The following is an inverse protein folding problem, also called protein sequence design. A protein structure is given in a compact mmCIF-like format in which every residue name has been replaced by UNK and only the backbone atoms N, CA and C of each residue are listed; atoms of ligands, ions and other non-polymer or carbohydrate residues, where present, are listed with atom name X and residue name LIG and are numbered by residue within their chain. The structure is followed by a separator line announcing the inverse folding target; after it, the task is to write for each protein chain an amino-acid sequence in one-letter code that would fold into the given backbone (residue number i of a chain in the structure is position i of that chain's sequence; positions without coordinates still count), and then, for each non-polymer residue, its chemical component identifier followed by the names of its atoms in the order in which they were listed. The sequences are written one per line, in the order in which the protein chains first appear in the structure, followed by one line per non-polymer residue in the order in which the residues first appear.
data_IF_077649743742
#
_entry.id   IF_077649743742
#
_cell.length_a   1.000
_cell.length_b   1.000
_cell.length_c   1.000
_cell.angle_alpha   90.00
_cell.angle_beta   90.00
_cell.angle_gamma   90.00
#
_symmetry.space_group_name_H-M   'P 1'
#
loop_
_entity.id
_entity.type
_entity.pdbx_description
1 polymer ?
#
# COMPACT_ATOMS: atom_id res chain seq x y z
N UNK A 1 20.57 -4.94 -18.07
CA UNK A 1 19.88 -5.18 -18.24
C UNK A 1 19.05 -6.68 -18.29
N UNK A 2 19.06 -7.83 -17.75
CA UNK A 2 18.49 -8.97 -18.09
C UNK A 2 17.45 -9.61 -17.32
N UNK A 3 16.45 -10.33 -17.82
CA UNK A 3 15.93 -11.36 -17.10
C UNK A 3 16.26 -12.79 -16.61
N UNK A 4 15.76 -12.84 -15.40
CA UNK A 4 15.83 -13.90 -14.56
C UNK A 4 15.03 -15.25 -14.87
N UNK A 5 13.58 -14.38 -14.95
CA UNK A 5 12.37 -15.46 -15.26
C UNK A 5 11.49 -14.87 -16.31
N UNK A 6 10.85 -15.61 -16.94
CA UNK A 6 9.24 -15.13 -17.66
C UNK A 6 8.46 -15.57 -17.10
N UNK A 7 7.29 -14.88 -16.93
CA UNK A 7 5.80 -15.96 -16.56
C UNK A 7 5.05 -15.82 -17.75
N UNK A 8 4.41 -16.78 -18.08
CA UNK A 8 3.69 -16.96 -18.98
C UNK A 8 1.98 -17.17 -18.38
N UNK A 9 1.61 -15.86 -18.65
CA UNK A 9 0.11 -15.67 -18.13
C UNK A 9 -0.96 -15.89 -18.32
N UNK A 10 -1.70 -16.25 -18.09
CA UNK A 10 -3.43 -16.46 -18.69
C UNK A 10 -4.19 -15.45 -17.84
N UNK A 11 -4.22 -14.69 -18.62
CA UNK A 11 -4.92 -13.19 -18.29
C UNK A 11 -6.26 -13.05 -18.09
N UNK A 12 -6.78 -14.13 -18.73
CA UNK A 12 -8.37 -14.56 -18.68
C UNK A 12 -8.84 -15.19 -18.09
N UNK A 13 -7.96 -16.50 -17.76
CA UNK A 13 -8.43 -17.62 -17.30
C UNK A 13 -8.53 -18.70 -18.24
N UNK A 14 -9.08 -18.61 -19.63
CA UNK A 14 -9.10 -19.34 -20.59
C UNK A 14 -8.37 -20.11 -21.26
N UNK A 15 -7.17 -20.20 -20.81
CA UNK A 15 -6.21 -21.79 -20.65
C UNK A 15 -7.01 -22.87 -20.58
N UNK A 16 -6.62 -24.00 -21.08
CA UNK A 16 -6.67 -25.33 -20.90
C UNK A 16 -5.51 -26.01 -20.91
N UNK A 17 -5.22 -27.36 -20.35
CA UNK A 17 -4.09 -28.07 -20.31
C UNK A 17 -3.58 -28.65 -21.46
N UNK A 18 -4.39 -29.03 -22.43
CA UNK A 18 -4.00 -29.30 -23.89
C UNK A 18 -3.36 -27.79 -24.53
N UNK A 19 -3.72 -26.31 -24.68
CA UNK A 19 -3.01 -25.37 -24.86
C UNK A 19 -2.06 -24.90 -24.16
N UNK A 20 -1.84 -25.56 -22.81
CA UNK A 20 -0.45 -25.03 -22.35
C UNK A 20 0.45 -25.87 -22.57
N UNK A 21 0.34 -28.08 -22.86
CA UNK A 21 0.98 -28.63 -23.17
C UNK A 21 1.60 -27.88 -24.65
N UNK A 22 0.71 -27.44 -25.20
CA UNK A 22 1.03 -26.95 -27.07
C UNK A 22 2.05 -26.22 -27.06
N UNK A 23 2.12 -25.42 -26.31
CA UNK A 23 2.89 -23.76 -25.72
C UNK A 23 3.97 -24.30 -25.31
N UNK A 24 4.21 -24.83 -23.97
CA UNK A 24 5.06 -25.30 -23.58
C UNK A 24 6.14 -26.02 -23.98
N UNK A 25 5.64 -27.55 -25.18
CA UNK A 25 6.17 -27.74 -26.21
C UNK A 25 6.85 -27.21 -27.49
N UNK A 26 6.07 -26.23 -27.82
CA UNK A 26 6.45 -25.00 -28.63
C UNK A 26 7.69 -24.17 -28.27
N UNK A 27 7.75 -24.06 -27.08
CA UNK A 27 8.68 -23.08 -26.83
C UNK A 27 9.83 -24.24 -26.61
N UNK A 28 9.77 -25.20 -25.82
CA UNK A 28 10.94 -26.35 -25.35
C UNK A 28 11.93 -26.50 -27.09
N UNK A 29 10.94 -26.54 -28.04
CA UNK A 29 11.29 -26.72 -29.53
C UNK A 29 11.72 -25.88 -30.38
N UNK A 30 11.98 -24.58 -29.29
CA UNK A 30 12.91 -23.60 -29.81
C UNK A 30 13.69 -23.16 -29.05
N UNK A 31 14.37 -24.03 -28.10
CA UNK A 31 15.13 -23.89 -27.39
C UNK A 31 15.25 -22.72 -26.46
N UNK A 32 13.63 -22.71 -25.45
CA UNK A 32 13.59 -22.21 -24.59
C UNK A 32 13.80 -22.81 -23.30
N UNK A 33 14.79 -22.54 -22.54
CA UNK A 33 14.49 -23.41 -21.52
C UNK A 33 13.16 -23.04 -20.34
N UNK A 34 12.77 -24.41 -20.19
CA UNK A 34 12.00 -24.51 -19.38
C UNK A 34 12.25 -23.61 -17.69
N UNK A 35 13.13 -23.67 -17.40
CA UNK A 35 13.78 -23.30 -15.89
C UNK A 35 14.17 -21.97 -16.01
N UNK A 36 13.91 -21.21 -17.10
CA UNK A 36 13.49 -19.76 -16.88
C UNK A 36 12.32 -19.29 -17.24
N UNK A 37 11.71 -20.27 -17.45
CA UNK A 37 9.91 -19.92 -17.16
C UNK A 37 9.35 -20.04 -16.01
N UNK A 38 7.92 -19.30 -15.76
CA UNK A 38 7.28 -19.70 -14.69
C UNK A 38 5.72 -19.50 -15.15
N UNK A 39 4.60 -19.99 -14.75
CA UNK A 39 3.35 -20.31 -14.83
C UNK A 39 2.50 -19.26 -14.09
N UNK A 40 1.69 -18.61 -14.74
CA UNK A 40 0.76 -17.50 -14.09
C UNK A 40 -0.52 -17.57 -14.43
N UNK A 41 -1.65 -18.74 -13.66
CA UNK A 41 -2.45 -19.02 -14.14
C UNK A 41 -4.05 -18.50 -12.93
N UNK A 42 -4.69 -18.07 -13.54
CA UNK A 42 -6.21 -17.46 -13.36
C UNK A 42 -7.20 -18.68 -13.48
N UNK A 43 -8.28 -18.13 -12.18
CA UNK A 43 -8.94 -19.73 -12.01
C UNK A 43 -10.17 -19.05 -12.38
N UNK A 44 -10.70 -18.00 -13.20
CA UNK A 44 -11.99 -17.46 -14.36
C UNK A 44 -12.74 -18.72 -14.14
N UNK A 45 -12.20 -19.80 -14.90
CA UNK A 45 -13.42 -20.74 -15.68
C UNK A 45 -13.01 -22.06 -14.78
N UNK A 46 -11.90 -22.46 -13.65
CA UNK A 46 -11.96 -23.37 -12.76
C UNK A 46 -10.80 -24.57 -13.12
N UNK A 47 -10.16 -23.96 -14.31
CA UNK A 47 -9.35 -24.16 -15.02
C UNK A 47 -7.55 -24.50 -14.87
N UNK A 48 -7.51 -23.60 -13.69
CA UNK A 48 -5.74 -23.25 -13.25
C UNK A 48 -4.92 -24.30 -12.76
N UNK A 49 -5.92 -25.21 -11.52
CA UNK A 49 -5.33 -26.22 -11.27
C UNK A 49 -4.77 -27.07 -12.43
N UNK A 50 -5.58 -27.56 -13.12
CA UNK A 50 -5.80 -28.27 -14.16
C UNK A 50 -4.25 -27.94 -15.24
N UNK A 51 -4.80 -26.04 -15.36
CA UNK A 51 -3.42 -26.08 -16.23
C UNK A 51 -2.09 -26.17 -15.67
N UNK A 52 -2.01 -25.59 -14.10
CA UNK A 52 -0.54 -25.97 -13.31
C UNK A 52 -0.34 -27.12 -13.22
N UNK A 53 -1.17 -28.02 -12.78
CA UNK A 53 -0.77 -29.45 -13.11
C UNK A 53 0.14 -30.28 -14.30
N UNK A 54 -0.88 -29.87 -15.21
CA UNK A 54 -0.48 -30.23 -16.98
C UNK A 54 1.35 -29.12 -17.18
N UNK A 55 1.51 -28.15 -16.54
CA UNK A 55 2.92 -27.41 -17.05
C UNK A 55 4.04 -28.06 -15.94
N UNK A 56 3.49 -28.19 -15.19
CA UNK A 56 4.36 -28.99 -14.11
C UNK A 56 5.11 -30.70 -14.57
N UNK A 57 3.61 -31.02 -15.26
CA UNK A 57 4.29 -32.45 -15.96
C UNK A 57 4.97 -32.45 -17.61
N UNK A 58 4.86 -30.99 -18.09
CA UNK A 58 5.38 -30.31 -19.21
C UNK A 58 7.36 -29.90 -18.61
N UNK A 59 7.25 -29.66 -17.31
CA UNK A 59 9.12 -29.64 -16.83
C UNK A 59 9.26 -28.61 -16.24
N UNK A 60 7.71 -27.33 -15.95
CA UNK A 60 7.66 -26.19 -15.46
C UNK A 60 7.86 -26.64 -13.96
N UNK A 61 8.49 -25.23 -13.02
CA UNK A 61 9.21 -25.66 -11.71
C UNK A 61 8.01 -24.34 -10.99
N UNK A 62 8.36 -23.31 -11.74
CA UNK A 62 7.79 -21.85 -11.02
C UNK A 62 6.68 -21.50 -11.31
N UNK A 63 5.64 -21.42 -10.05
CA UNK A 63 4.09 -20.99 -10.39
C UNK A 63 3.80 -20.27 -9.36
N UNK A 64 2.99 -18.80 -9.92
CA UNK A 64 2.62 -17.68 -9.58
C UNK A 64 1.16 -18.30 -8.93
N UNK A 65 0.81 -17.71 -7.73
CA UNK A 65 -0.48 -18.27 -6.98
C UNK A 65 -0.51 -16.74 -5.78
N UNK A 66 -1.83 -16.77 -5.38
CA UNK A 66 -2.18 -15.79 -4.44
C UNK A 66 -2.67 -16.80 -3.23
N UNK A 67 -2.83 -15.80 -2.26
CA UNK A 67 -3.24 -16.66 -1.00
C UNK A 67 -4.88 -16.53 -1.15
N UNK A 68 -5.39 -17.25 -0.75
CA UNK A 68 -7.60 -17.57 -0.85
C UNK A 68 -7.36 -16.55 -2.37
N UNK A 69 -6.82 -16.96 -3.43
CA UNK A 69 -7.38 -16.28 -4.68
C UNK A 69 -6.95 -15.32 -4.83
N UNK A 70 -6.35 -14.06 -4.30
CA UNK A 70 -6.35 -12.76 -4.19
C UNK A 70 -6.00 -12.22 -5.52
N UNK A 71 -6.78 -11.28 -6.54
CA UNK A 71 -6.74 -10.72 -7.60
C UNK A 71 -8.10 -10.60 -7.82
N UNK A 72 -8.24 -10.54 -9.26
CA UNK A 72 -9.32 -9.87 -10.14
C UNK A 72 -9.12 -8.19 -9.90
N UNK A 73 -9.84 -7.90 -11.22
CA UNK A 73 -9.83 -7.09 -11.82
C UNK A 73 -11.70 -6.59 -11.64
N UNK A 74 -11.57 -5.17 -10.61
CA UNK A 74 -12.81 -4.50 -10.33
C UNK A 74 -14.00 -4.50 -11.56
N UNK A 75 -13.03 -4.22 -12.96
CA UNK A 75 -13.74 -3.74 -13.83
C UNK A 75 -13.55 -4.56 -15.43
N UNK A 76 -13.38 -5.61 -14.48
CA UNK A 76 -13.67 -7.15 -15.08
C UNK A 76 -15.12 -7.98 -14.43
N UNK A 77 -15.94 -7.82 -14.88
CA UNK A 77 -17.15 -8.55 -14.39
C UNK A 77 -16.82 -10.37 -14.57
N UNK A 78 -16.72 -10.81 -13.79
CA UNK A 78 -16.46 -12.26 -13.80
C UNK A 78 -14.85 -12.73 -13.58
N UNK A 79 -14.16 -12.57 -13.91
CA UNK A 79 -12.29 -12.83 -13.63
C UNK A 79 -12.57 -12.73 -12.10
N UNK A 80 -12.15 -13.91 -11.65
CA UNK A 80 -13.02 -14.46 -10.45
C UNK A 80 -11.10 -14.35 -9.80
N UNK A 81 -10.29 -14.39 -10.27
CA UNK A 81 -8.64 -13.82 -9.92
C UNK A 81 -7.93 -15.13 -10.37
N UNK A 82 -6.64 -14.79 -9.32
CA UNK A 82 -5.54 -16.13 -9.68
C UNK A 82 -5.71 -17.21 -8.82
N UNK A 83 -5.19 -17.94 -9.35
CA UNK A 83 -5.35 -19.50 -8.53
C UNK A 83 -5.36 -19.30 -7.41
N UNK A 84 -5.56 -20.24 -5.97
CA UNK A 84 -5.44 -19.90 -4.58
C UNK A 84 -3.82 -21.06 -4.73
N UNK A 85 -3.13 -20.65 -3.61
CA UNK A 85 -1.99 -21.24 -3.51
C UNK A 85 -2.68 -22.59 -2.67
N UNK A 86 -3.68 -22.37 -1.98
CA UNK A 86 -4.13 -23.62 -0.79
C UNK A 86 -4.32 -24.30 -1.61
N UNK A 87 -5.03 -24.01 -2.92
CA UNK A 87 -5.99 -25.68 -3.96
C UNK A 87 -4.76 -25.70 -4.76
N UNK A 88 -3.58 -25.02 -5.17
CA UNK A 88 -2.10 -25.72 -5.83
C UNK A 88 -1.30 -26.66 -4.44
N UNK A 89 -1.25 -26.01 -3.62
CA UNK A 89 -0.37 -26.50 -2.35
C UNK A 89 -1.24 -28.27 -2.26
N UNK A 90 -2.75 -28.05 -2.44
CA UNK A 90 -3.78 -29.45 -1.57
C UNK A 90 -3.14 -30.54 -2.68
N UNK A 91 -3.50 -29.87 -4.24
CA UNK A 91 -2.75 -30.60 -5.12
C UNK A 91 -1.76 -31.21 -5.11
N UNK A 92 -0.66 -30.53 -5.06
CA UNK A 92 0.77 -30.96 -4.88
C UNK A 92 0.80 -31.86 -4.14
N UNK A 93 0.70 -31.79 -2.77
CA UNK A 93 1.10 -32.70 -1.25
C UNK A 93 0.08 -34.00 -1.76
N UNK A 94 -1.37 -33.86 -2.11
CA UNK A 94 -1.82 -35.14 -2.62
C UNK A 94 -1.19 -35.84 -3.74
N UNK A 95 -0.58 -35.23 -4.67
CA UNK A 95 0.35 -36.13 -5.78
C UNK A 95 1.89 -36.76 -5.09
N UNK A 96 2.17 -36.19 -3.29
CA UNK A 96 3.83 -36.40 -2.89
C UNK A 96 4.50 -35.64 -3.55
N UNK A 97 3.98 -34.71 -3.95
CA UNK A 97 5.36 -33.62 -4.36
C UNK A 97 5.14 -32.49 -3.34
N UNK A 98 6.64 -32.40 -2.08
CA UNK A 98 6.90 -31.14 -1.30
C UNK A 98 6.91 -30.09 -1.76
N UNK A 99 5.76 -28.87 -1.50
CA UNK A 99 6.35 -27.69 -2.14
C UNK A 99 6.85 -26.63 -0.44
N UNK A 100 7.55 -27.43 0.29
CA UNK A 100 8.35 -26.47 1.44
C UNK A 100 6.99 -25.64 2.37
N UNK A 101 5.84 -25.31 1.87
CA UNK A 101 4.92 -24.86 2.61
C UNK A 101 3.95 -25.95 3.78
N UNK A 102 3.49 -25.16 5.14
CA UNK A 102 2.68 -25.57 5.56
C UNK A 102 1.23 -24.93 5.42
N UNK A 103 0.44 -26.04 4.99
CA UNK A 103 -0.98 -26.09 4.25
C UNK A 103 -1.94 -25.60 5.63
N UNK A 104 -1.95 -26.09 6.59
CA UNK A 104 -2.97 -25.31 8.04
C UNK A 104 -2.38 -24.02 7.89
N UNK A 105 -0.91 -23.56 8.10
CA UNK A 105 -0.92 -22.16 8.31
C UNK A 105 -1.31 -21.11 7.17
N UNK A 106 -1.21 -21.93 5.51
CA UNK A 106 -1.51 -21.18 4.61
C UNK A 106 -3.38 -20.97 4.36
N UNK A 107 -3.85 -21.98 5.30
CA UNK A 107 -5.16 -22.03 5.39
C UNK A 107 -5.79 -20.81 6.59
N UNK A 108 -5.17 -20.58 7.87
CA UNK A 108 -5.57 -19.55 8.61
C UNK A 108 -4.70 -18.43 8.12
N UNK A 109 -4.04 -17.75 7.35
CA UNK A 109 -3.73 -16.39 6.42
C UNK A 109 -4.93 -16.62 6.06
N UNK A 110 -5.71 -17.38 4.55
CA UNK A 110 -6.33 -17.02 3.99
C UNK A 110 -7.91 -16.67 4.41
N UNK A 111 -7.83 -17.25 5.46
CA UNK A 111 -9.14 -16.93 6.56
C UNK A 111 -8.98 -15.79 7.07
N UNK A 112 -7.79 -15.46 7.58
CA UNK A 112 -7.69 -14.05 7.97
C UNK A 112 -7.53 -13.10 7.19
N UNK A 113 -6.87 -12.91 5.82
CA UNK A 113 -6.47 -11.95 4.98
C UNK A 113 -8.01 -11.70 4.62
N UNK A 114 -8.91 -12.77 3.82
CA UNK A 114 -10.12 -12.45 2.95
C UNK A 114 -11.25 -12.07 4.20
N UNK A 115 -11.08 -12.43 5.50
CA UNK A 115 -11.51 -11.52 6.53
C UNK A 115 -11.14 -10.00 6.74
N UNK A 116 -10.13 -9.76 6.70
CA UNK A 116 -9.50 -8.01 6.58
C UNK A 116 -10.10 -7.66 5.56
N UNK A 117 -10.40 -8.04 4.25
CA UNK A 117 -10.57 -7.76 2.99
C UNK A 117 -11.73 -7.02 2.64
N UNK A 118 -12.85 -8.20 3.44
CA UNK A 118 -14.03 -8.44 3.65
C UNK A 118 -14.31 -8.88 2.23
N UNK A 119 -13.81 -9.95 1.53
CA UNK A 119 -13.59 -10.34 0.43
C UNK A 119 -14.05 -12.17 0.92
N UNK A 120 -15.17 -12.98 0.10
CA UNK A 120 -15.02 -14.49 -0.25
C UNK A 120 -13.44 -15.15 -0.15
N UNK A 121 -13.48 -16.04 0.56
CA UNK A 121 -12.16 -16.76 0.29
C UNK A 121 -12.74 -17.51 -0.97
N UNK A 122 -11.86 -17.50 -1.98
CA UNK A 122 -11.85 -18.37 -3.30
C UNK A 122 -11.17 -19.42 -3.03
N UNK A 123 -10.44 -20.21 -2.58
CA UNK A 123 -9.91 -21.45 -2.09
C UNK A 123 -10.55 -22.62 -1.74
N UNK A 124 -11.09 -23.44 -2.79
CA UNK A 124 -11.90 -24.14 -2.40
C UNK A 124 -11.32 -25.28 -1.62
N UNK A 125 -10.17 -26.25 -1.74
CA UNK A 125 -9.38 -26.60 -0.23
C UNK A 125 -9.01 -26.25 0.91
N UNK A 126 -8.63 -24.52 0.83
CA UNK A 126 -8.45 -23.84 1.95
C UNK A 126 -9.93 -23.74 2.85
N UNK A 127 -11.20 -23.83 1.94
CA UNK A 127 -12.62 -23.37 2.93
C UNK A 127 -12.63 -25.46 3.48
N UNK A 128 -11.95 -25.68 2.14
CA UNK A 128 -12.83 -27.35 2.89
C UNK A 128 -12.15 -27.89 4.41
N UNK A 129 -10.61 -27.55 4.22
CA UNK A 129 -9.87 -27.83 5.33
C UNK A 129 -9.66 -27.21 6.37
N UNK A 130 -10.22 -25.74 6.53
CA UNK A 130 -10.55 -24.64 7.77
C UNK A 130 -11.73 -25.15 8.61
N UNK A 131 -12.85 -26.18 7.58
CA UNK A 131 -13.96 -26.78 8.46
C UNK A 131 -13.74 -28.00 8.94
N UNK A 132 -13.33 -28.82 8.26
CA UNK A 132 -12.28 -30.25 8.79
C UNK A 132 -11.84 -29.65 9.90
N UNK A 133 -10.93 -28.75 10.26
CA UNK A 133 -9.29 -28.90 11.50
C UNK A 133 -10.16 -27.74 12.39
N UNK A 134 -11.69 -27.42 12.23
CA UNK A 134 -12.22 -26.22 12.89
C UNK A 134 -11.42 -25.07 12.97
N UNK A 135 -10.58 -24.54 12.36
CA UNK A 135 -10.03 -23.38 11.81
C UNK A 135 -11.42 -22.30 12.18
N UNK A 136 -11.87 -21.45 13.10
CA UNK A 136 -12.42 -20.63 13.26
C UNK A 136 -11.59 -19.35 12.41
N UNK A 137 -11.99 -18.54 11.77
CA UNK A 137 -11.77 -17.26 10.96
C UNK A 137 -11.30 -16.12 12.85
N UNK A 138 -10.51 -15.77 12.91
CA UNK A 138 -10.08 -15.04 13.97
C UNK A 138 -10.83 -13.96 13.37
N UNK A 139 -11.81 -13.46 14.99
CA UNK A 139 -12.39 -12.16 14.99
C UNK A 139 -11.49 -11.28 14.28
N UNK A 140 -12.44 -10.23 12.99
CA UNK A 140 -12.23 -9.21 12.31
C UNK A 140 -11.21 -8.46 13.73
N UNK A 141 -10.30 -8.05 13.48
CA UNK A 141 -9.59 -7.29 14.30
C UNK A 141 -10.10 -5.85 14.35
N UNK A 142 -11.35 -5.54 14.94
CA UNK A 142 -11.79 -4.71 14.76
C UNK A 142 -11.18 -4.12 16.57
N UNK A 143 -10.74 -4.64 17.14
CA UNK A 143 -9.95 -4.73 18.39
C UNK A 143 -8.84 -5.66 18.40
N UNK A 144 -7.35 -4.35 17.65
CA UNK A 144 -6.56 -4.49 18.54
C UNK A 144 -6.53 -4.79 19.81
N UNK A 145 -6.83 -5.75 20.61
CA UNK A 145 -6.25 -5.34 22.22
C UNK A 145 -4.98 -4.64 22.12
N UNK A 146 -4.45 -3.26 22.65
CA UNK A 146 -3.40 -2.65 22.45
C UNK A 146 -2.32 -3.64 22.58
N UNK A 147 -1.55 -3.87 21.45
CA UNK A 147 -0.20 -4.40 21.52
C UNK A 147 0.69 -4.01 22.69
N UNK A 148 0.65 -4.67 23.53
CA UNK A 148 1.68 -3.29 24.53
C UNK A 148 2.30 -2.27 24.01
N UNK A 149 1.59 -1.16 24.54
CA UNK A 149 2.28 0.22 23.85
C UNK A 149 3.77 0.28 23.56
N UNK A 150 3.97 0.49 22.62
CA UNK A 150 5.45 0.71 21.86
C UNK A 150 6.06 1.74 22.72
N UNK A 151 7.13 0.94 23.21
CA UNK A 151 8.16 1.50 23.87
C UNK A 151 9.03 2.76 22.55
N UNK A 152 8.94 3.93 22.83
CA UNK A 152 9.46 4.71 21.89
C UNK A 152 11.14 5.46 22.84
N UNK A 153 11.56 5.17 22.31
CA UNK A 153 13.00 5.80 22.55
C UNK A 153 13.35 7.00 21.88
N UNK A 154 13.60 8.34 22.91
CA UNK A 154 14.02 9.73 22.00
C UNK A 154 15.21 9.25 21.39
N UNK A 155 15.18 9.75 19.75
CA UNK A 155 16.50 10.39 18.86
C UNK A 155 17.02 12.11 18.75
N UNK A 156 15.52 12.64 19.01
CA UNK A 156 15.68 14.08 19.03
C UNK A 156 14.44 14.58 19.46
N UNK A 157 14.69 15.12 20.90
CA UNK A 157 13.70 15.77 21.84
C UNK A 157 13.68 17.09 21.24
N UNK A 158 14.97 17.72 20.25
CA UNK A 158 14.77 19.56 20.93
C UNK A 158 14.88 19.92 19.40
N UNK A 159 14.14 21.08 19.42
CA UNK A 159 13.52 21.81 18.32
C UNK A 159 12.16 21.47 17.44
N UNK A 160 12.52 22.34 16.26
CA UNK A 160 10.84 21.57 15.73
C UNK A 160 10.14 20.40 14.81
N UNK A 161 11.00 19.80 15.04
CA UNK A 161 10.97 18.04 14.58
C UNK A 161 11.48 17.26 15.57
N UNK A 162 10.48 16.81 16.81
CA UNK A 162 10.96 15.93 17.54
C UNK A 162 11.35 14.36 16.87
N UNK A 163 12.00 13.35 17.01
CA UNK A 163 12.33 11.95 16.36
C UNK A 163 12.23 10.99 17.43
N UNK A 164 11.63 9.45 17.37
CA UNK A 164 11.76 8.76 18.43
C UNK A 164 11.65 7.45 17.56
N UNK A 165 12.76 6.30 18.26
CA UNK A 165 12.50 4.85 17.52
C UNK A 165 11.52 3.83 18.61
N UNK A 166 11.13 2.93 17.81
CA UNK A 166 10.48 1.90 18.50
C UNK A 166 10.96 0.30 17.72
N UNK A 167 11.87 -0.44 18.08
CA UNK A 167 11.84 -2.09 17.09
C UNK A 167 12.65 -1.10 15.39
N UNK A 168 11.90 -1.62 14.61
CA UNK A 168 11.60 -0.93 13.39
C UNK A 168 11.22 0.03 12.77
N UNK A 169 10.56 0.87 13.95
CA UNK A 169 9.71 1.42 13.56
C UNK A 169 10.45 3.41 13.45
N UNK A 170 9.94 4.48 12.66
CA UNK A 170 10.91 5.70 13.25
C UNK A 170 9.87 6.45 13.22
N UNK A 171 9.81 7.36 14.13
CA UNK A 171 8.55 8.64 14.02
C UNK A 171 9.10 9.67 14.08
N UNK A 172 8.47 10.69 13.72
CA UNK A 172 8.62 12.04 13.28
C UNK A 172 7.27 12.68 14.31
N UNK A 173 7.83 13.84 14.60
CA UNK A 173 6.82 14.69 15.01
C UNK A 173 7.37 16.25 14.73
N UNK A 174 5.93 16.71 13.99
CA UNK A 174 6.10 18.38 13.87
C UNK A 174 5.60 19.23 15.19
N UNK A 175 6.48 20.10 15.98
CA UNK A 175 6.84 20.42 17.00
C UNK A 175 6.52 22.02 16.93
N UNK A 176 5.52 22.38 16.71
CA UNK A 176 5.10 24.00 16.39
C UNK A 176 3.98 24.01 16.75
N UNK A 177 3.25 23.55 17.55
CA UNK A 177 1.32 23.74 17.79
C UNK A 177 0.97 24.83 18.00
N UNK A 178 2.09 25.97 18.21
CA UNK A 178 1.58 27.47 19.13
C UNK A 178 1.45 27.67 17.14
N UNK A 179 2.02 27.81 15.72
CA UNK A 179 1.65 28.15 14.89
C UNK A 179 1.42 27.00 13.91
N UNK A 180 0.02 26.13 14.83
CA UNK A 180 -0.64 24.86 13.34
C UNK A 180 0.52 24.05 12.58
N UNK A 181 1.82 23.72 13.31
CA UNK A 181 2.92 22.93 13.02
C UNK A 181 3.31 23.30 11.75
N UNK A 182 2.87 24.61 10.83
CA UNK A 182 3.57 24.99 9.47
C UNK A 182 4.77 25.18 9.06
N UNK A 183 4.94 24.11 7.99
CA UNK A 183 6.57 23.60 7.48
C UNK A 183 7.22 25.28 7.25
N UNK A 184 8.31 25.41 8.36
CA UNK A 184 9.35 26.19 7.72
C UNK A 184 10.28 25.80 6.59
N UNK A 185 11.32 26.58 5.94
CA UNK A 185 12.12 26.35 4.81
C UNK A 185 13.12 24.89 5.33
N UNK A 186 13.70 25.82 6.67
CA UNK A 186 14.37 24.64 7.86
C UNK A 186 14.22 23.38 8.17
N UNK A 187 12.48 23.18 8.65
CA UNK A 187 11.94 22.23 8.78
C UNK A 187 11.47 21.05 7.20
N UNK A 188 11.01 21.64 5.87
CA UNK A 188 11.58 20.48 5.06
C UNK A 188 12.93 19.94 4.50
N UNK A 189 14.30 21.50 5.11
CA UNK A 189 15.37 20.75 4.72
C UNK A 189 15.25 19.27 5.82
N UNK A 190 15.39 19.55 7.14
CA UNK A 190 15.41 18.04 8.21
C UNK A 190 14.32 17.24 7.54
N UNK A 191 13.25 17.54 7.80
CA UNK A 191 12.35 16.23 6.85
C UNK A 191 13.53 15.74 5.93
N UNK A 192 14.10 16.20 4.50
CA UNK A 192 14.33 15.29 3.35
C UNK A 192 15.43 15.23 4.54
N UNK A 193 16.19 15.60 5.04
CA UNK A 193 17.84 14.85 5.75
C UNK A 193 17.13 13.79 6.43
N UNK A 194 16.05 14.05 7.43
CA UNK A 194 15.62 12.70 8.14
C UNK A 194 14.97 11.26 7.23
N UNK A 195 14.22 11.80 6.06
CA UNK A 195 13.90 10.54 5.28
C UNK A 195 15.37 10.05 4.37
N UNK A 196 15.96 10.50 3.78
CA UNK A 196 17.32 10.31 3.15
C UNK A 196 18.28 9.62 3.87
N UNK A 197 18.16 9.16 5.57
CA UNK A 197 19.09 8.60 6.33
C UNK A 197 18.20 7.29 6.55
N UNK A 198 16.23 7.64 7.08
CA UNK A 198 15.67 6.58 7.14
C UNK A 198 15.37 5.75 6.30
N UNK A 199 15.78 6.12 4.68
CA UNK A 199 15.58 5.36 3.48
C UNK A 199 16.76 4.09 3.70
N UNK A 200 18.06 4.89 4.10
CA UNK A 200 19.57 4.40 3.71
C UNK A 200 19.22 3.12 5.47
N UNK A 201 18.71 3.38 6.43
CA UNK A 201 18.92 2.00 7.48
C UNK A 201 18.04 1.06 7.00
N UNK A 202 18.66 -0.18 6.92
CA UNK A 202 18.27 -1.62 6.78
C UNK A 202 17.14 -1.97 7.78
N UNK A 203 17.66 -1.82 8.96
CA UNK A 203 16.62 -1.78 10.62
C UNK A 203 15.45 -0.93 10.41
N UNK A 204 14.90 -0.45 9.12
CA UNK A 204 13.95 0.82 9.62
C UNK A 204 12.68 -0.20 8.65
N UNK A 205 11.34 -0.56 8.79
CA UNK A 205 11.08 -0.73 8.44
C UNK A 205 9.90 0.26 7.77
N UNK A 206 9.26 1.25 9.18
CA UNK A 206 8.59 2.04 9.14
C UNK A 206 8.38 3.40 9.09
N UNK A 207 8.00 4.81 8.43
CA UNK A 207 8.37 5.93 8.68
C UNK A 207 7.36 6.84 9.13
N UNK A 208 6.95 6.82 10.23
CA UNK A 208 5.56 7.29 10.93
C UNK A 208 6.19 9.19 10.99
N UNK A 209 4.53 10.06 11.11
CA UNK A 209 4.80 11.50 11.20
C UNK A 209 3.17 11.59 11.27
N UNK A 210 3.16 12.35 12.44
CA UNK A 210 2.41 13.43 13.36
C UNK A 210 3.04 13.90 13.75
N UNK A 211 2.13 15.36 14.64
CA UNK A 211 1.82 16.42 15.52
C UNK A 211 1.49 16.82 16.49
N UNK A 212 1.96 17.61 17.38
CA UNK A 212 2.10 18.02 18.51
C UNK A 212 0.63 18.93 18.31
N UNK A 213 -0.38 19.06 19.26
CA UNK A 213 -1.44 19.93 19.77
C UNK A 213 -2.73 19.64 18.48
N UNK A 214 -3.32 20.69 18.60
CA UNK A 214 -4.96 20.54 17.21
C UNK A 214 -4.52 20.51 16.13
N UNK A 215 -3.24 20.94 15.51
CA UNK A 215 -3.27 20.68 13.92
C UNK A 215 -2.15 20.09 13.69
N UNK A 216 -2.37 19.19 12.89
CA UNK A 216 -1.13 18.33 12.10
C UNK A 216 -0.57 19.05 11.46
N UNK A 217 -0.58 19.87 10.25
CA UNK A 217 0.27 21.00 9.67
C UNK A 217 -0.96 21.85 9.01
N UNK A 218 -0.90 22.93 8.87
CA UNK A 218 -1.17 24.16 8.30
C UNK A 218 -0.67 24.26 7.17
N UNK A 219 0.20 23.84 6.29
CA UNK A 219 1.11 24.34 4.75
C UNK A 219 1.83 24.81 5.24
N UNK A 220 2.68 25.05 4.44
CA UNK A 220 4.01 26.11 4.34
C UNK A 220 4.23 27.61 4.86
N UNK A 221 5.11 27.68 5.23
CA UNK A 221 4.92 29.28 6.04
C UNK A 221 5.60 30.11 4.38
N UNK A 222 4.87 31.14 4.84
CA UNK A 222 4.93 32.02 3.01
C UNK A 222 5.63 33.08 3.32
N UNK A 223 6.33 33.40 3.21
CA UNK A 223 7.69 34.32 3.67
C UNK A 223 6.91 35.99 3.57
N UNK A 224 7.69 36.83 4.21
CA UNK A 224 6.87 38.33 3.59
C UNK A 224 6.97 39.07 2.43
N UNK A 225 6.16 38.36 1.58
CA UNK A 225 5.65 39.03 -0.12
C UNK A 225 4.56 39.17 -0.05
N UNK A 226 4.25 40.74 -0.74
CA UNK A 226 3.19 41.50 -1.23
C UNK A 226 2.05 40.66 -1.38
N UNK A 227 0.67 41.22 -1.10
CA UNK A 227 -0.66 40.65 -1.32
C UNK A 227 -0.77 40.59 -2.82
N UNK A 228 -1.48 39.33 -3.36
CA UNK A 228 -3.12 39.05 -4.33
C UNK A 228 -2.48 40.25 -5.62
N UNK A 229 -2.22 39.64 -7.02
CA UNK A 229 -2.61 39.93 -7.93
C UNK A 229 -1.35 39.41 -8.98
N UNK A 230 -2.01 38.40 -9.93
CA UNK A 230 -1.05 37.61 -11.05
C UNK A 230 0.25 37.07 -11.24
N UNK A 231 0.70 36.06 -11.12
CA UNK A 231 1.14 35.53 -12.04
C UNK A 231 0.65 33.96 -12.59
N UNK A 232 0.81 32.91 -13.28
CA UNK A 232 1.12 31.79 -13.41
C UNK A 232 2.82 31.09 -13.20
N UNK A 233 2.65 30.13 -12.78
CA UNK A 233 3.81 29.16 -12.20
C UNK A 233 4.95 29.82 -11.62
N UNK A 234 4.71 29.18 -10.35
CA UNK A 234 5.22 29.94 -9.04
C UNK A 234 6.67 29.35 -9.04
N UNK A 235 7.37 30.91 -9.04
CA UNK A 235 8.50 30.62 -8.84
C UNK A 235 8.98 30.84 -7.34
N UNK A 236 8.08 30.25 -6.33
CA UNK A 236 8.62 30.30 -5.23
C UNK A 236 9.70 29.66 -4.87
N UNK A 237 10.77 29.42 -4.26
CA UNK A 237 11.68 28.88 -3.76
C UNK A 237 11.34 27.64 -2.84
N UNK A 238 10.21 27.93 -1.54
CA UNK A 238 10.12 26.98 -1.13
C UNK A 238 8.56 25.84 -1.16
N UNK A 239 8.45 26.57 -2.55
CA UNK A 239 7.44 25.43 -3.19
C UNK A 239 8.13 24.49 -3.67
N UNK A 240 9.72 24.14 -4.17
CA UNK A 240 9.96 23.33 -4.86
C UNK A 240 11.13 22.67 -3.82
N UNK A 241 10.98 23.30 -2.80
CA UNK A 241 11.53 22.33 -1.54
C UNK A 241 10.73 21.06 -0.88
N UNK A 242 9.05 21.95 -0.80
CA UNK A 242 8.25 20.53 -0.49
C UNK A 242 8.17 19.49 -1.34
N UNK A 243 8.00 20.26 -2.85
CA UNK A 243 7.43 18.80 -4.32
C UNK A 243 9.40 17.97 -3.65
N UNK A 244 10.23 18.61 -3.68
CA UNK A 244 11.04 17.29 -3.64
C UNK A 244 11.18 16.71 -2.43
N UNK A 245 10.55 17.42 -1.36
CA UNK A 245 10.47 16.41 0.10
C UNK A 245 8.99 15.26 -0.09
N UNK A 246 8.12 15.85 -0.88
CA UNK A 246 7.36 14.76 -0.92
C UNK A 246 7.62 13.67 -2.51
N UNK A 247 8.30 14.10 -3.24
CA UNK A 247 8.58 13.10 -4.23
C UNK A 247 9.80 11.96 -3.55
N UNK A 248 10.54 12.62 -2.19
CA UNK A 248 11.64 11.42 -1.83
C UNK A 248 10.46 10.67 -0.93
N UNK A 249 9.39 10.97 -0.41
CA UNK A 249 8.45 10.46 0.54
C UNK A 249 7.81 9.03 -0.32
N UNK A 250 7.15 9.87 -1.40
CA UNK A 250 6.18 8.82 -2.30
C UNK A 250 7.68 7.67 -3.19
N UNK A 251 8.50 8.04 -3.12
CA UNK A 251 9.83 7.11 -3.43
C UNK A 251 10.70 6.24 -2.75
N UNK A 252 10.08 6.52 -1.23
CA UNK A 252 10.52 5.77 0.03
C UNK A 252 10.80 4.41 -0.08
N UNK A 253 11.56 3.26 0.47
CA UNK A 253 11.53 1.86 0.07
C UNK A 253 11.10 1.63 1.63
N UNK A 254 9.96 2.23 2.41
CA UNK A 254 9.93 2.27 3.85
C UNK A 254 8.64 2.26 3.47
N UNK A 255 7.72 1.83 4.26
CA UNK A 255 6.47 2.32 4.37
C UNK A 255 5.76 3.19 5.10
N UNK A 256 5.58 4.27 4.50
CA UNK A 256 5.17 5.55 5.45
C UNK A 256 3.97 5.54 5.68
N UNK A 257 3.86 6.37 7.14
CA UNK A 257 2.28 6.37 7.91
C UNK A 257 2.39 7.72 7.95
N UNK A 258 1.04 8.63 8.01
CA UNK A 258 0.65 9.70 8.40
C UNK A 258 -0.48 9.54 9.05
N UNK A 259 0.13 9.83 11.02
CA UNK A 259 -0.79 9.76 11.88
C UNK A 259 -1.77 11.17 11.95
N UNK A 260 -2.71 11.67 11.33
CA UNK A 260 -3.25 12.60 11.35
C UNK A 260 -4.19 13.23 13.05
N UNK A 261 -3.29 13.76 13.73
CA UNK A 261 -3.59 13.99 14.94
C UNK A 261 -4.50 15.33 15.02
N UNK A 262 -4.61 15.68 13.92
CA UNK A 262 -5.82 17.47 14.32
C UNK A 262 -5.23 17.57 12.69
N UNK A 263 -6.00 18.72 12.43
CA UNK A 263 -6.49 19.24 11.20
C UNK A 263 -5.26 19.77 10.25
N UNK A 264 -5.37 19.35 8.92
CA UNK A 264 -4.58 19.74 7.82
C UNK A 264 -5.08 20.67 7.03
N UNK A 265 -4.22 21.37 6.13
CA UNK A 265 -4.38 22.32 5.30
C UNK A 265 -3.08 22.38 3.97
N UNK A 266 -3.91 22.44 3.29
CA UNK A 266 -2.42 22.92 1.87
C UNK A 266 -1.69 21.93 1.78
N UNK A 267 -0.12 22.66 1.92
CA UNK A 267 1.03 21.56 2.27
C UNK A 267 0.81 20.35 3.16
N UNK A 268 -0.45 21.00 4.23
CA UNK A 268 -0.32 19.38 5.13
C UNK A 268 -0.59 18.41 4.91
N UNK A 269 -1.71 19.03 3.70
CA UNK A 269 -2.74 17.65 3.40
C UNK A 269 -1.48 17.02 2.22
N UNK A 270 -1.03 17.56 1.24
CA UNK A 270 0.28 17.25 0.47
C UNK A 270 1.07 16.14 1.48
N UNK A 271 1.88 16.51 2.41
CA UNK A 271 2.11 15.90 3.40
C UNK A 271 1.78 14.39 3.65
N UNK A 272 0.55 14.10 4.15
CA UNK A 272 -0.28 12.99 4.52
C UNK A 272 -0.65 12.40 3.81
N UNK A 273 -0.97 12.81 2.35
CA UNK A 273 -1.40 12.05 1.06
C UNK A 273 -0.14 11.38 0.42
N UNK A 274 1.15 12.54 0.55
CA UNK A 274 2.59 11.09 0.05
C UNK A 274 2.98 10.32 1.24
N UNK A 275 2.08 9.98 1.93
CA UNK A 275 2.28 8.83 3.07
C UNK A 275 1.62 7.47 2.44
N UNK A 276 1.80 6.17 2.29
CA UNK A 276 1.15 5.11 1.93
C UNK A 276 -0.28 5.04 2.72
N UNK A 277 -0.03 4.83 4.35
CA UNK A 277 -0.96 5.05 5.02
C UNK A 277 -1.32 6.21 5.77
N UNK A 278 -2.89 6.35 5.74
CA UNK A 278 -3.23 7.39 6.58
C UNK A 278 -4.02 6.94 7.68
N UNK A 279 -3.50 7.14 9.41
CA UNK A 279 -4.15 6.99 10.15
C UNK A 279 -5.18 8.30 10.67
N UNK A 280 -6.36 8.53 10.64
CA UNK A 280 -6.62 9.96 11.45
C UNK A 280 -7.23 9.94 12.33
N UNK A 281 -7.68 10.87 13.33
CA UNK A 281 -8.58 10.86 14.38
C UNK A 281 -9.64 11.82 13.64
N UNK A 282 -10.92 11.06 14.23
CA UNK A 282 -12.31 11.57 13.79
C UNK A 282 -12.54 12.77 14.24
N UNK A 283 -12.17 13.73 14.91
CA UNK A 283 -11.92 15.40 14.36
C UNK A 283 -11.07 16.15 13.68
N UNK A 284 -9.88 14.87 13.12
CA UNK A 284 -9.56 15.93 12.09
C UNK A 284 -9.67 16.05 10.25
N UNK A 285 -9.63 17.29 10.41
CA UNK A 285 -10.29 17.51 8.93
C UNK A 285 -8.86 17.53 8.31
N UNK A 286 -9.22 17.46 6.40
CA UNK A 286 -8.01 17.79 5.56
C UNK A 286 -8.75 19.15 4.83
N UNK A 287 -8.14 20.06 4.59
CA UNK A 287 -8.83 21.08 3.67
C UNK A 287 -7.70 21.64 2.31
N UNK A 288 -8.32 21.27 1.40
CA UNK A 288 -7.30 21.14 -0.25
C UNK A 288 -7.47 22.67 -0.53
N UNK A 289 -6.09 22.93 -0.80
CA UNK A 289 -6.31 24.65 -1.38
C UNK A 289 -5.84 24.14 -2.65
N UNK A 290 -5.83 25.80 -3.61
CA UNK A 290 -5.49 25.76 -5.00
C UNK A 290 -3.57 25.14 -4.87
N UNK A 291 -3.25 25.59 -3.65
CA UNK A 291 -1.69 25.03 -3.76
C UNK A 291 -1.27 23.76 -3.39
N UNK A 292 -2.48 22.51 -3.17
CA UNK A 292 -2.44 21.19 -3.14
C UNK A 292 -2.27 20.63 -4.68
N UNK A 293 -3.26 21.83 -5.67
CA UNK A 293 -3.45 21.17 -6.94
C UNK A 293 -2.09 21.19 -7.84
N UNK A 294 -1.50 22.25 -7.97
CA UNK A 294 -0.26 22.26 -8.50
C UNK A 294 0.69 20.89 -8.20
N UNK A 295 0.87 20.29 -7.39
CA UNK A 295 1.59 19.34 -6.85
C UNK A 295 1.07 17.75 -6.89
N UNK A 296 -0.53 17.80 -6.96
CA UNK A 296 -1.64 17.36 -7.48
C UNK A 296 -1.61 17.03 -9.25
N UNK A 297 -0.84 17.84 -9.85
CA UNK A 297 -0.58 17.64 -11.26
C UNK A 297 0.36 16.75 -11.70
N UNK A 298 1.24 16.17 -10.73
CA UNK A 298 2.49 15.68 -10.92
C UNK A 298 2.38 14.19 -10.23
N UNK A 299 0.91 14.44 -9.03
CA UNK A 299 0.84 12.95 -8.59
C UNK A 299 0.16 11.90 -9.16
N UNK A 300 0.70 10.88 -9.58
CA UNK A 300 -0.39 9.68 -10.03
C UNK A 300 -1.89 9.45 -9.82
N UNK A 301 -2.26 9.16 -11.17
CA UNK A 301 -4.16 8.98 -11.23
C UNK A 301 -5.20 8.90 -9.72
N UNK A 302 -4.77 8.92 -8.83
CA UNK A 302 -5.65 8.90 -7.81
C UNK A 302 -6.21 10.34 -7.27
N UNK A 303 -5.34 11.31 -7.46
CA UNK A 303 -5.89 12.60 -7.59
C UNK A 303 -6.84 13.19 -8.36
N UNK A 304 -6.84 12.18 -10.09
CA UNK A 304 -8.18 12.32 -10.89
C UNK A 304 -9.62 12.08 -10.18
N UNK A 305 -10.10 11.95 -9.27
CA UNK A 305 -11.27 12.31 -8.71
C UNK A 305 -11.77 13.52 -8.99
N UNK A 306 -13.36 13.51 -9.28
CA UNK A 306 -14.13 14.59 -9.60
C UNK A 306 -13.86 15.17 -7.78
N UNK A 307 -14.28 14.71 -7.04
CA UNK A 307 -14.53 14.87 -5.63
C UNK A 307 -12.84 15.85 -5.07
N UNK A 308 -11.56 15.32 -5.34
CA UNK A 308 -10.99 16.29 -4.99
C UNK A 308 -10.01 17.44 -5.85
N UNK A 309 -10.85 17.51 -7.34
CA UNK A 309 -11.15 18.80 -7.94
C UNK A 309 -12.10 19.74 -7.51
N UNK A 310 -13.55 19.31 -7.11
CA UNK A 310 -14.57 19.91 -6.81
C UNK A 310 -13.94 20.36 -5.22
N UNK A 311 -12.76 20.04 -4.23
CA UNK A 311 -12.52 19.66 -2.66
C UNK A 311 -11.29 21.36 -2.51
N UNK A 312 -10.69 21.14 -3.85
CA UNK A 312 -9.35 22.28 -4.63
C UNK A 312 -10.45 23.28 -4.47
N UNK A 313 -11.31 23.78 -5.73
CA UNK A 313 -11.79 24.88 -5.79
C UNK A 313 -12.70 25.50 -5.06
N UNK A 314 -13.79 24.71 -3.86
CA UNK A 314 -14.45 24.63 -2.98
C UNK A 314 -13.71 25.27 -1.95
N UNK A 315 -11.86 24.98 -2.03
CA UNK A 315 -11.46 24.87 -0.35
C UNK A 315 -12.06 24.45 0.58
N UNK A 316 -13.11 23.10 0.81
CA UNK A 316 -13.64 22.70 1.82
C UNK A 316 -13.14 22.28 2.37
N UNK A 317 -13.48 21.60 3.70
CA UNK A 317 -13.07 21.48 5.33
C UNK A 317 -13.25 19.63 4.52
N UNK A 318 -12.48 18.90 4.69
CA UNK A 318 -13.41 17.26 4.77
C UNK A 318 -12.73 16.62 6.02
N UNK A 319 -13.83 15.90 6.42
CA UNK A 319 -14.10 15.31 7.95
C UNK A 319 -12.90 14.08 7.25
N UNK A 320 -12.46 12.82 8.12
CA UNK A 320 -12.37 12.16 8.71
C UNK A 320 -13.07 10.87 7.58
N UNK A 321 -14.21 10.43 8.32
CA UNK A 321 -15.37 9.93 7.40
C UNK A 321 -15.20 9.78 6.32
N UNK A 322 -15.66 11.08 5.55
CA UNK A 322 -15.86 11.52 4.28
C UNK A 322 -14.22 10.84 3.66
N UNK A 323 -13.29 10.84 3.84
CA UNK A 323 -11.84 10.39 3.59
C UNK A 323 -11.31 9.13 3.21
N UNK A 324 -12.33 8.67 4.38
CA UNK A 324 -12.05 7.09 4.51
C UNK A 324 -13.07 6.41 3.47
N UNK A 325 -14.55 6.88 3.38
CA UNK A 325 -15.20 6.45 2.65
C UNK A 325 -14.79 6.70 0.87
N UNK A 326 -13.53 7.06 0.91
CA UNK A 326 -13.13 7.37 -0.30
C UNK A 326 -11.80 6.55 -0.79
N UNK A 327 -11.25 6.19 0.20
CA UNK A 327 -9.73 4.97 0.32
C UNK A 327 -8.60 6.29 0.36
N UNK A 328 -9.14 7.55 1.13
CA UNK A 328 -8.35 8.93 1.36
C UNK A 328 -7.54 8.60 2.85
N UNK A 329 -8.19 7.62 3.56
CA UNK A 329 -7.51 7.53 5.20
C UNK A 329 -7.91 6.22 5.48
N UNK A 330 -6.80 5.58 6.02
CA UNK A 330 -7.09 4.11 6.08
C UNK A 330 -7.76 3.51 7.45
N UNK A 331 -7.64 4.26 8.31
CA UNK A 331 -8.57 4.00 9.65
C UNK A 331 -8.65 5.23 10.24
N UNK A 332 -10.10 5.02 11.17
CA UNK A 332 -10.19 6.67 12.08
C UNK A 332 -10.26 5.81 13.55
N UNK A 333 -9.82 6.30 14.09
CA UNK A 333 -9.52 6.46 15.83
C UNK A 333 -9.88 7.50 16.26
N UNK A 334 -10.63 6.81 17.60
CA UNK A 334 -11.45 8.09 18.50
C UNK A 334 -10.52 8.80 19.32
N UNK A 335 -11.06 10.41 19.70
CA UNK A 335 -9.96 10.93 19.95
C UNK A 335 -9.26 10.88 21.37
#
# INVERSE_FOLDING_TARGET
MGCYEVSLGDTLGVGCPDKVRSLLTYLEEHDVSLELLAGHFHDTYGQAVANTWEAYNCGLRVFDSSISGLGGCPYAPGAKGNVATEDLVYMFHNAGIDTGLDMLKLVETGLWISTRLSRENASRAGIALANTHGLVCPPRHTEHAPTKAATWTPVNTKGRLLTYRSGGNFKIVLNRPKRGNTLTQKMVADLIAIFANCNKDPSLLNIIITATGGYFCMGVEIGKSMPFIAQGASRNPQAKHLAALLELMKRSPKTTVACVNGHAFGGGVDLALACDVRISLRAATLTFTEATFEQAKNANSRWKSAFIRNAVFSTHSTTAEKLNSLGLVSEIVED
#
